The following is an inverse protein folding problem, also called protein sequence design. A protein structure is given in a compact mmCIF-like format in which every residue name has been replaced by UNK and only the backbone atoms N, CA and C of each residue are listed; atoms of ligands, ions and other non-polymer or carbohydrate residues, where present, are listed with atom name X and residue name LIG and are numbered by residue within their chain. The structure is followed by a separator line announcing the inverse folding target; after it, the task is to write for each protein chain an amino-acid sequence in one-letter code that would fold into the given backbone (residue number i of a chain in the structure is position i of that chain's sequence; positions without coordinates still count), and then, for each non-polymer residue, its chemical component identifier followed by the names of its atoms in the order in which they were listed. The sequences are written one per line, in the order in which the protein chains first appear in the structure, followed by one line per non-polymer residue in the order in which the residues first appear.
data_IF_861309989483
#
_entry.id   IF_861309989483
#
_cell.length_a   1.000
_cell.length_b   1.000
_cell.length_c   1.000
_cell.angle_alpha   90.00
_cell.angle_beta   90.00
_cell.angle_gamma   90.00
#
_symmetry.space_group_name_H-M   'P 1'
#
loop_
_entity.id
_entity.type
_entity.pdbx_description
1 polymer ?
#
# COMPACT_ATOMS: atom_id res chain seq x y z
N UNK A 1 6.02 11.40 11.92
CA UNK A 1 5.06 9.95 11.33
C UNK A 1 4.52 9.63 12.54
N UNK A 2 2.61 9.59 12.37
CA UNK A 2 1.74 9.66 13.32
C UNK A 2 1.14 7.96 13.21
N UNK A 3 1.35 7.34 14.26
CA UNK A 3 0.80 5.81 14.02
C UNK A 3 -0.93 6.40 13.98
N UNK A 4 -0.95 5.31 12.76
CA UNK A 4 -2.38 5.36 12.26
C UNK A 4 -3.02 4.26 12.69
N UNK A 5 -4.56 3.91 12.37
CA UNK A 5 -5.09 2.23 13.03
C UNK A 5 -6.01 2.95 11.57
N UNK A 6 -5.24 1.69 10.44
CA UNK A 6 -5.67 1.84 8.95
C UNK A 6 -7.15 0.71 9.09
N UNK A 7 -7.14 -0.16 10.24
CA UNK A 7 -8.69 -0.86 10.46
C UNK A 7 -9.69 -0.05 10.81
N UNK A 8 -9.29 0.85 11.74
CA UNK A 8 -10.31 1.80 11.95
C UNK A 8 -10.99 2.91 10.66
N UNK A 9 -10.07 2.98 9.72
CA UNK A 9 -10.48 3.15 8.50
C UNK A 9 -11.17 2.92 7.49
N UNK A 10 -11.50 1.81 7.85
CA UNK A 10 -12.54 0.53 7.34
C UNK A 10 -10.77 -0.15 6.19
N UNK A 11 -9.88 -0.34 6.33
CA UNK A 11 -8.97 -0.66 5.54
C UNK A 11 -8.62 -1.90 6.12
N UNK A 12 -8.93 -3.18 4.80
CA UNK A 12 -8.68 -4.82 5.73
C UNK A 12 -7.80 -5.19 4.59
N UNK A 13 -6.06 -4.98 5.83
CA UNK A 13 -4.71 -5.61 4.90
C UNK A 13 -4.62 -6.68 4.94
N UNK A 14 -5.64 -7.73 5.87
CA UNK A 14 -5.11 -9.07 6.23
C UNK A 14 -4.68 -9.85 5.12
N UNK A 15 -3.64 -10.23 5.01
CA UNK A 15 -2.83 -10.87 3.85
C UNK A 15 -2.66 -12.10 3.98
N UNK A 16 -3.78 -13.26 3.60
CA UNK A 16 -3.79 -14.59 3.72
C UNK A 16 -2.68 -15.04 2.91
N UNK A 17 -1.61 -14.57 3.02
CA UNK A 17 -0.15 -15.11 2.75
C UNK A 17 0.84 -15.53 4.00
N UNK A 18 0.58 -16.96 4.25
CA UNK A 18 1.22 -17.29 4.88
C UNK A 18 2.67 -16.77 5.27
N UNK A 19 2.91 -16.69 6.68
CA UNK A 19 4.17 -16.31 7.34
C UNK A 19 4.51 -14.94 7.41
N UNK A 20 3.48 -13.79 6.75
CA UNK A 20 3.61 -12.57 7.06
C UNK A 20 2.45 -11.88 8.24
N UNK A 21 3.48 -11.12 8.49
CA UNK A 21 3.27 -10.02 9.73
C UNK A 21 2.83 -8.64 9.97
N UNK A 22 1.76 -8.07 10.00
CA UNK A 22 1.64 -6.61 10.09
C UNK A 22 2.64 -5.89 11.36
N UNK A 23 3.74 -5.49 10.75
CA UNK A 23 4.37 -4.62 12.20
C UNK A 23 4.53 -3.72 12.56
N UNK A 24 3.96 -3.03 11.46
CA UNK A 24 3.95 -0.88 11.50
C UNK A 24 2.87 -0.28 10.93
N UNK A 25 1.83 0.69 10.93
CA UNK A 25 0.82 0.93 10.69
C UNK A 25 1.28 2.87 10.89
N UNK A 26 2.01 3.68 9.95
CA UNK A 26 2.08 5.10 10.17
C UNK A 26 1.52 5.50 9.03
N UNK A 27 1.01 6.76 9.30
CA UNK A 27 0.81 7.76 8.65
C UNK A 27 1.57 9.02 8.45
N UNK A 28 2.46 9.09 7.19
CA UNK A 28 3.37 10.41 6.49
C UNK A 28 2.64 11.14 5.55
N UNK A 29 2.83 12.60 5.77
CA UNK A 29 3.39 13.33 4.22
C UNK A 29 4.42 12.83 3.42
N UNK A 30 3.81 12.40 2.02
CA UNK A 30 4.82 12.34 0.82
C UNK A 30 4.41 13.78 -0.04
N UNK A 31 5.97 13.50 -0.67
CA UNK A 31 5.48 14.53 -1.91
C UNK A 31 4.20 14.60 -2.85
N UNK A 32 3.67 14.96 -3.36
CA UNK A 32 2.81 14.73 -4.38
C UNK A 32 3.64 14.39 -5.79
N UNK A 33 2.92 13.61 -6.37
CA UNK A 33 4.12 13.22 -7.68
C UNK A 33 3.43 14.06 -8.42
N UNK A 34 3.00 15.28 -8.40
CA UNK A 34 2.71 16.40 -9.58
C UNK A 34 3.61 17.70 -8.90
N UNK A 35 4.50 17.88 -9.28
CA UNK A 35 5.02 19.31 -9.06
C UNK A 35 4.20 20.68 -8.67
N UNK A 36 4.62 20.58 -7.74
CA UNK A 36 3.49 22.26 -7.04
C UNK A 36 2.48 21.77 -6.49
N UNK A 37 1.81 20.50 -5.97
CA UNK A 37 1.03 20.14 -5.44
C UNK A 37 1.36 20.03 -4.04
N UNK A 38 0.30 20.06 -3.02
CA UNK A 38 0.59 20.26 -1.84
C UNK A 38 0.93 18.54 -1.41
N UNK A 39 1.70 18.34 0.05
CA UNK A 39 2.00 17.03 0.25
C UNK A 39 1.06 16.41 1.03
N UNK A 40 0.94 15.19 0.39
CA UNK A 40 -0.31 14.32 0.65
C UNK A 40 -0.25 12.94 1.52
N UNK A 41 -0.95 13.27 2.48
CA UNK A 41 -0.75 12.35 3.85
C UNK A 41 -0.95 10.70 3.32
N UNK A 42 -0.28 10.19 3.31
CA UNK A 42 -0.18 8.85 3.29
C UNK A 42 0.05 7.68 4.06
N UNK A 43 -0.90 6.72 4.04
CA UNK A 43 -0.95 5.98 5.28
C UNK A 43 -0.27 4.52 4.75
N UNK A 44 1.05 3.65 6.20
CA UNK A 44 1.89 2.82 5.20
C UNK A 44 1.65 1.84 6.48
N UNK A 45 1.60 0.49 5.72
CA UNK A 45 1.68 -0.48 6.45
C UNK A 45 2.79 -1.81 5.98
N UNK A 46 3.61 -2.16 6.84
CA UNK A 46 4.76 -2.68 6.68
C UNK A 46 4.32 -4.19 7.42
N UNK A 47 4.99 -5.56 6.58
CA UNK A 47 4.24 -6.52 6.62
C UNK A 47 5.93 -6.89 6.37
N UNK A 48 6.16 -8.56 7.40
CA UNK A 48 7.28 -9.04 7.26
C UNK A 48 7.25 -10.40 7.32
N UNK A 49 7.94 -11.43 6.80
CA UNK A 49 7.70 -13.02 7.28
C UNK A 49 9.08 -13.11 7.82
N UNK A 50 10.16 -12.47 8.25
CA UNK A 50 11.26 -12.35 8.66
C UNK A 50 12.33 -12.57 8.09
N UNK A 51 12.03 -12.80 6.70
CA UNK A 51 13.30 -12.91 5.57
C UNK A 51 12.91 -11.52 4.64
N UNK A 52 11.93 -11.17 4.31
CA UNK A 52 11.09 -10.41 3.78
C UNK A 52 10.22 -9.16 3.90
N UNK A 53 10.62 -7.97 3.26
CA UNK A 53 9.53 -6.63 3.53
C UNK A 53 8.47 -6.61 2.58
N UNK A 54 7.29 -6.20 3.32
CA UNK A 54 6.14 -5.76 2.10
C UNK A 54 5.60 -4.41 2.78
N UNK A 55 5.44 -3.69 1.73
CA UNK A 55 5.12 -2.02 2.15
C UNK A 55 4.24 -2.47 1.03
N UNK A 56 2.89 -1.52 1.95
CA UNK A 56 1.37 -1.33 1.52
C UNK A 56 1.36 0.26 1.94
N UNK A 57 1.30 0.89 0.56
CA UNK A 57 0.79 2.61 0.57
C UNK A 57 -0.45 2.66 0.17
N UNK A 58 -1.46 3.59 1.26
CA UNK A 58 -2.70 3.77 0.64
C UNK A 58 -2.80 5.36 0.37
N UNK A 59 -2.88 5.47 -0.46
CA UNK A 59 -2.94 7.73 -1.04
C UNK A 59 -4.23 7.70 -1.68
N UNK A 60 -5.15 9.07 -0.94
CA UNK A 60 -6.15 9.25 -1.98
C UNK A 60 -6.05 9.35 -3.16
N UNK A 61 -7.16 9.00 -4.69
CA UNK A 61 -6.94 9.18 -5.84
C UNK A 61 -7.22 10.56 -6.32
N UNK A 62 -7.18 11.39 -5.95
CA UNK A 62 -7.48 12.82 -6.23
C UNK A 62 -7.91 13.60 -7.61
N UNK A 63 -6.53 12.58 -8.44
CA UNK A 63 -6.50 12.94 -9.56
C UNK A 63 -6.21 12.11 -10.39
N UNK A 64 -6.90 11.66 -11.67
CA UNK A 64 -6.94 11.03 -12.39
C UNK A 64 -5.68 10.21 -13.52
N UNK A 65 -4.73 10.98 -13.06
CA UNK A 65 -3.32 11.01 -13.63
C UNK A 65 -2.44 9.29 -13.70
N UNK A 66 -2.94 9.22 -12.86
CA UNK A 66 -1.87 7.50 -12.01
C UNK A 66 -2.79 6.90 -12.68
N UNK A 67 -2.05 5.52 -13.42
CA UNK A 67 -2.53 4.54 -13.88
C UNK A 67 -1.90 3.36 -12.85
N UNK A 68 -3.05 1.74 -12.93
CA UNK A 68 -2.49 0.45 -12.35
C UNK A 68 -1.29 0.11 -13.12
N UNK A 69 -0.82 -0.81 -12.44
CA UNK A 69 0.06 -0.87 -13.52
C UNK A 69 1.67 -2.18 -12.72
N UNK A 70 2.88 -2.86 -13.07
CA UNK A 70 3.24 -3.71 -12.00
C UNK A 70 5.11 -2.82 -12.46
N UNK A 71 5.88 -2.62 -12.00
CA UNK A 71 7.28 -2.61 -12.40
C UNK A 71 8.39 -3.52 -11.13
N UNK A 72 9.84 -3.20 -11.74
CA UNK A 72 10.79 -4.01 -10.86
C UNK A 72 12.18 -2.96 -11.19
N UNK A 73 12.62 -3.12 -9.51
CA UNK A 73 14.08 -2.52 -10.25
C UNK A 73 15.13 -3.25 -9.51
N UNK A 74 15.65 -3.45 -9.94
CA UNK A 74 16.67 -4.92 -9.22
C UNK A 74 15.74 -5.82 -8.76
N UNK A 75 16.12 -6.46 -7.58
CA UNK A 75 14.76 -7.36 -6.79
C UNK A 75 13.83 -7.22 -6.33
N UNK A 76 13.52 -5.63 -5.89
CA UNK A 76 12.68 -4.82 -5.59
C UNK A 76 11.05 -5.04 -6.88
N UNK A 77 9.57 -5.35 -6.13
CA UNK A 77 8.74 -5.46 -7.26
C UNK A 77 8.28 -4.20 -6.44
N UNK A 78 7.00 -4.11 -7.47
CA UNK A 78 6.00 -3.14 -7.13
C UNK A 78 4.48 -3.24 -8.09
N UNK A 79 3.65 -3.21 -7.30
CA UNK A 79 2.39 -3.03 -8.06
C UNK A 79 1.39 -1.93 -7.58
N UNK A 80 1.08 -1.31 -8.45
CA UNK A 80 -0.10 -0.31 -8.68
C UNK A 80 -1.38 -0.36 -8.68
N UNK A 81 -2.25 -0.58 -7.68
CA UNK A 81 -3.94 -1.38 -8.09
C UNK A 81 -4.92 0.29 -7.21
N UNK A 82 -5.93 0.76 -8.26
CA UNK A 82 -7.30 1.22 -7.53
C UNK A 82 -8.06 0.71 -6.97
N UNK A 83 -8.60 1.16 -5.99
CA UNK A 83 -9.55 0.89 -5.21
C UNK A 83 -10.73 1.80 -4.92
N UNK A 84 -11.23 2.21 -5.56
CA UNK A 84 -12.66 2.99 -5.36
C UNK A 84 -12.00 4.10 -5.48
N UNK A 85 -11.91 5.06 -4.72
CA UNK A 85 -10.60 6.96 -4.44
C UNK A 85 -9.18 6.87 -3.62
N UNK A 86 -8.96 5.19 -4.13
CA UNK A 86 -8.10 5.46 -3.16
C UNK A 86 -6.55 4.19 -4.34
N UNK A 87 -5.47 4.81 -4.72
CA UNK A 87 -4.18 4.39 -4.79
C UNK A 87 -3.57 3.54 -3.75
N UNK A 88 -3.37 2.14 -4.40
CA UNK A 88 -2.94 1.18 -3.63
C UNK A 88 -1.32 0.68 -4.28
N UNK A 89 -0.32 1.27 -3.53
CA UNK A 89 1.19 0.70 -3.79
C UNK A 89 1.62 -0.29 -2.58
N UNK A 90 1.55 -1.66 -3.36
CA UNK A 90 2.48 -2.74 -2.61
C UNK A 90 3.97 -2.91 -3.63
N UNK A 91 5.11 -2.94 -2.53
CA UNK A 91 6.02 -3.23 -2.79
C UNK A 91 7.13 -4.00 -1.93
N UNK A 92 8.07 -4.71 -2.44
CA UNK A 92 8.76 -5.73 -1.89
C UNK A 92 10.15 -6.45 -2.29
N UNK A 93 10.66 -6.83 -1.87
CA UNK A 93 11.50 -8.13 -1.96
C UNK A 93 10.98 -9.33 -2.08
N UNK A 94 10.24 -9.28 -2.73
CA UNK A 94 9.46 -11.20 -3.52
C UNK A 94 8.80 -11.18 -4.77
N UNK A 95 8.70 -12.30 -4.89
CA UNK A 95 8.66 -12.85 -6.29
C UNK A 95 7.01 -11.87 -6.57
N UNK A 96 6.29 -11.76 -7.80
CA UNK A 96 5.49 -10.75 -8.46
C UNK A 96 4.10 -11.52 -8.15
N UNK A 97 4.13 -12.93 -7.97
CA UNK A 97 2.87 -13.57 -7.40
C UNK A 97 2.49 -13.34 -5.87
N UNK A 98 2.97 -13.43 -5.28
CA UNK A 98 2.85 -12.45 -3.63
C UNK A 98 2.88 -11.40 -3.74
N UNK A 99 2.88 -10.39 -4.09
CA UNK A 99 2.93 -8.64 -4.65
C UNK A 99 1.53 -8.85 -5.03
N UNK A 100 1.03 -9.67 -5.84
CA UNK A 100 -0.67 -10.08 -6.60
C UNK A 100 -1.31 -10.12 -5.45
N UNK A 101 -1.33 -11.24 -4.54
CA UNK A 101 -1.69 -12.06 -3.87
C UNK A 101 -2.13 -11.09 -2.56
N UNK A 102 -0.94 -10.11 -1.94
CA UNK A 102 -1.47 -8.55 -1.26
C UNK A 102 -2.14 -8.27 -1.69
N UNK A 103 -2.18 -7.41 -2.82
CA UNK A 103 -3.07 -6.42 -3.35
C UNK A 103 -4.60 -7.09 -3.82
N UNK A 104 -4.46 -8.27 -3.87
CA UNK A 104 -6.14 -8.74 -4.02
C UNK A 104 -6.32 -9.11 -2.90
N UNK A 105 -5.76 -8.92 -1.61
CA UNK A 105 -6.68 -9.02 -0.50
C UNK A 105 -6.53 -7.75 0.34
N UNK A 106 -6.11 -6.64 -0.11
CA UNK A 106 -6.44 -5.41 0.71
C UNK A 106 -7.84 -5.07 -0.18
N UNK A 107 -8.51 -4.73 0.51
CA UNK A 107 -10.15 -4.53 0.79
C UNK A 107 -10.56 -2.87 1.16
N UNK A 108 -11.08 -1.88 0.73
CA UNK A 108 -11.66 -0.92 1.61
C UNK A 108 -13.43 -1.43 1.65
N UNK A 109 -13.65 -1.44 3.54
CA UNK A 109 -14.89 -1.29 3.77
C UNK A 109 -15.50 -0.14 4.27
N UNK A 110 -16.19 0.12 3.78
CA UNK A 110 -16.43 1.88 4.22
C UNK A 110 -17.29 1.54 5.57
N UNK A 111 -16.53 2.01 6.75
CA UNK A 111 -17.10 1.68 8.15
C UNK A 111 -18.38 2.47 7.68
N UNK A 112 -19.61 1.78 7.55
CA UNK A 112 -21.44 2.65 7.68
C UNK A 112 -21.52 3.31 9.24
#
# INVERSE_FOLDING_TARGET
MATVDMEAQGWQLAPGVAGFQKIREVRRPMAARDPGDPPIAVDQAVFTDGLATISVFVEPAEKNTRKEGAGSTGATHVLVKRRGDYWITVLGEVPPATLQQFASAIEYKASK
#
